data_IF_905032146338
#
_entry.id   IF_905032146338
#
_cell.length_a   1.000
_cell.length_b   1.000
_cell.length_c   1.000
_cell.angle_alpha   90.00
_cell.angle_beta   90.00
_cell.angle_gamma   90.00
#
_symmetry.space_group_name_H-M   'P 1'
#
loop_
_entity.id
_entity.type
_entity.pdbx_description
1 polymer ?
#
# COMPACT_ATOMS: atom_id res chain seq x y z
N UNK A 1 25.48 -12.21 19.11
CA UNK A 1 24.24 -13.49 17.99
C UNK A 1 23.16 -12.77 19.05
N UNK A 2 22.60 -12.60 17.99
CA UNK A 2 20.76 -12.12 18.26
C UNK A 2 20.00 -13.15 18.54
N UNK A 3 18.95 -13.53 19.08
CA UNK A 3 18.37 -14.40 19.51
C UNK A 3 17.42 -14.34 18.78
N UNK A 4 16.56 -15.67 18.44
CA UNK A 4 15.43 -15.60 17.21
C UNK A 4 14.04 -15.96 18.07
N UNK A 5 13.14 -15.60 17.87
CA UNK A 5 11.63 -16.02 18.72
C UNK A 5 11.74 -18.07 18.92
N UNK A 6 11.99 -18.74 17.90
CA UNK A 6 12.31 -20.01 18.08
C UNK A 6 13.31 -20.67 19.44
N UNK A 7 14.27 -19.72 19.75
CA UNK A 7 14.98 -19.82 20.94
C UNK A 7 14.84 -19.47 22.55
N UNK A 8 13.43 -18.76 21.99
CA UNK A 8 12.54 -18.26 23.29
C UNK A 8 11.68 -19.28 24.18
N UNK A 9 11.55 -19.69 25.46
CA UNK A 9 10.56 -20.30 26.10
C UNK A 9 9.24 -19.81 25.72
N UNK A 10 8.04 -20.54 25.75
CA UNK A 10 6.91 -20.28 25.44
C UNK A 10 6.48 -18.82 26.30
N UNK A 11 6.58 -18.47 27.54
CA UNK A 11 6.24 -17.98 28.66
C UNK A 11 6.85 -16.78 28.27
N UNK A 12 8.60 -17.07 28.15
CA UNK A 12 9.03 -15.71 27.67
C UNK A 12 8.66 -15.01 25.90
N UNK A 13 8.11 -15.75 25.13
CA UNK A 13 7.84 -15.36 23.60
C UNK A 13 6.82 -14.85 24.38
N UNK A 14 5.39 -15.00 25.09
CA UNK A 14 4.58 -14.44 25.29
C UNK A 14 4.60 -13.38 26.26
N UNK A 15 5.49 -12.94 27.21
CA UNK A 15 5.73 -11.82 27.97
C UNK A 15 6.30 -10.68 27.42
N UNK A 16 7.50 -11.05 25.84
CA UNK A 16 8.21 -10.44 24.78
C UNK A 16 6.65 -9.57 24.32
N UNK A 17 6.17 -10.59 23.49
CA UNK A 17 5.28 -9.97 22.12
C UNK A 17 3.82 -9.21 23.50
N UNK A 18 3.68 -9.28 24.55
CA UNK A 18 2.80 -8.77 24.76
C UNK A 18 3.19 -7.56 25.22
N UNK A 19 4.61 -7.01 25.80
CA UNK A 19 5.08 -6.23 26.50
C UNK A 19 5.55 -5.19 24.58
N UNK A 20 5.80 -5.56 24.25
CA UNK A 20 6.25 -4.82 22.55
C UNK A 20 4.86 -4.26 22.38
N UNK A 21 3.44 -5.05 21.90
CA UNK A 21 2.51 -4.42 21.45
C UNK A 21 1.70 -3.87 22.38
N UNK A 22 1.76 -3.49 23.98
CA UNK A 22 1.56 -2.95 25.05
C UNK A 22 2.55 -1.52 24.27
N UNK A 23 3.60 -1.21 24.20
CA UNK A 23 4.70 -0.59 24.42
C UNK A 23 4.39 0.85 23.19
N UNK A 24 4.11 -0.05 21.74
CA UNK A 24 3.53 0.03 20.19
C UNK A 24 2.33 0.82 20.66
N UNK A 25 1.11 0.53 21.47
CA UNK A 25 0.13 0.59 21.57
C UNK A 25 -0.03 2.05 21.74
N UNK A 26 0.55 1.97 23.02
CA UNK A 26 0.98 3.40 24.04
C UNK A 26 1.77 4.25 23.54
N UNK A 27 2.55 4.11 22.52
CA UNK A 27 3.32 4.87 21.65
C UNK A 27 2.96 5.82 21.07
N UNK A 28 1.11 5.34 20.30
CA UNK A 28 0.51 5.57 18.89
C UNK A 28 1.31 4.48 17.72
N UNK A 29 1.84 3.87 17.81
CA UNK A 29 2.64 3.23 16.93
C UNK A 29 2.55 3.72 15.41
N UNK A 30 1.21 3.95 14.88
CA UNK A 30 0.58 3.72 13.79
C UNK A 30 0.95 5.32 13.18
N UNK A 31 0.61 6.35 13.76
CA UNK A 31 1.37 7.67 13.56
C UNK A 31 2.37 7.85 13.93
N UNK A 32 3.76 7.09 14.66
CA UNK A 32 5.06 7.20 14.62
C UNK A 32 5.51 7.63 13.57
N UNK A 33 6.85 8.59 12.99
CA UNK A 33 7.84 8.91 11.97
C UNK A 33 8.10 7.40 11.78
N UNK A 34 9.19 7.59 10.67
CA UNK A 34 9.85 6.40 10.62
C UNK A 34 11.57 6.18 11.48
N UNK A 35 11.30 7.23 11.85
CA UNK A 35 13.07 7.86 12.54
C UNK A 35 12.18 7.01 14.26
N UNK A 36 11.26 7.84 14.69
CA UNK A 36 10.33 7.11 15.91
C UNK A 36 10.26 5.59 16.05
N UNK A 37 9.64 5.09 15.08
CA UNK A 37 9.58 3.39 14.90
C UNK A 37 11.06 3.10 15.31
N UNK A 38 12.15 3.50 14.16
CA UNK A 38 13.12 3.10 14.59
C UNK A 38 14.05 2.83 15.70
N UNK A 39 13.75 3.79 16.43
CA UNK A 39 14.21 4.31 17.59
C UNK A 39 13.58 3.28 18.80
N UNK A 40 12.36 2.90 18.53
CA UNK A 40 11.73 1.92 19.11
C UNK A 40 12.35 0.46 18.85
N UNK A 41 12.45 0.16 17.66
CA UNK A 41 12.84 -1.18 17.55
C UNK A 41 14.48 -1.28 17.98
N UNK A 42 15.19 -0.49 17.68
CA UNK A 42 16.62 -0.63 18.43
C UNK A 42 16.45 -0.37 19.82
N UNK A 43 15.58 -0.24 20.51
CA UNK A 43 15.36 -0.33 22.06
C UNK A 43 15.44 -1.73 22.19
N UNK A 44 13.68 -1.86 21.78
CA UNK A 44 13.37 -3.36 21.88
C UNK A 44 14.58 -4.28 21.62
N UNK A 45 15.52 -4.31 20.47
CA UNK A 45 16.23 -5.11 19.91
C UNK A 45 17.34 -5.42 21.28
N UNK A 46 18.06 -4.50 21.81
CA UNK A 46 18.44 -4.17 22.66
C UNK A 46 18.20 -4.90 23.92
N UNK A 47 17.03 -4.34 24.40
CA UNK A 47 16.02 -4.90 25.51
C UNK A 47 15.76 -6.65 26.02
N UNK A 48 15.73 -7.11 24.54
CA UNK A 48 14.99 -8.50 24.64
C UNK A 48 16.22 -9.26 23.84
N UNK A 49 17.51 -8.97 23.59
CA UNK A 49 18.39 -9.46 22.68
C UNK A 49 17.26 -10.16 21.33
N UNK A 50 17.21 -9.45 20.81
CA UNK A 50 16.78 -10.27 19.66
C UNK A 50 17.03 -9.15 18.33
N UNK A 51 16.26 -10.16 16.94
CA UNK A 51 16.79 -9.45 15.64
C UNK A 51 15.99 -8.63 15.43
N UNK A 52 16.50 -7.29 14.76
CA UNK A 52 15.40 -6.67 13.91
C UNK A 52 14.05 -7.35 13.38
N UNK A 53 14.85 -8.20 12.59
CA UNK A 53 13.82 -9.01 11.66
C UNK A 53 12.72 -10.09 12.51
N UNK A 54 13.53 -10.63 13.20
CA UNK A 54 12.41 -11.55 14.90
C UNK A 54 11.29 -10.76 15.22
N UNK A 55 11.42 -8.66 15.56
CA UNK A 55 10.78 -8.21 15.72
C UNK A 55 9.56 -7.55 15.06
N UNK A 56 9.99 -7.01 13.68
CA UNK A 56 9.74 -6.58 13.05
C UNK A 56 8.62 -7.99 11.95
N UNK A 57 8.86 -8.99 11.91
CA UNK A 57 8.01 -9.68 10.87
C UNK A 57 7.52 -11.22 11.90
N UNK A 58 8.56 -11.17 12.99
CA UNK A 58 7.45 -12.29 14.24
C UNK A 58 6.93 -11.94 15.38
N UNK A 59 6.87 -10.53 15.52
CA UNK A 59 6.36 -10.27 16.89
C UNK A 59 4.90 -8.85 16.13
N UNK A 60 5.85 -8.01 15.62
CA UNK A 60 4.95 -6.36 15.04
C UNK A 60 4.05 -6.90 14.04
N UNK A 61 4.35 -7.82 12.97
CA UNK A 61 3.56 -8.23 11.31
C UNK A 61 2.12 -8.86 12.44
N UNK A 62 2.03 -9.53 13.27
CA UNK A 62 0.44 -9.50 14.12
C UNK A 62 0.24 -8.29 15.07
N UNK A 63 0.94 -7.68 15.42
CA UNK A 63 -0.21 -6.02 15.98
C UNK A 63 -0.21 -5.18 14.82
N UNK A 64 0.14 -5.05 13.65
CA UNK A 64 -0.03 -4.33 12.70
C UNK A 64 -1.23 -4.86 12.34
N UNK A 65 -1.14 -6.31 12.13
CA UNK A 65 -2.39 -7.09 11.61
C UNK A 65 -3.56 -6.75 12.79
N UNK A 66 -3.58 -6.91 13.78
CA UNK A 66 -4.85 -6.41 14.61
C UNK A 66 -5.03 -5.22 15.24
N UNK A 67 -4.01 -4.35 14.50
CA UNK A 67 -4.43 -2.55 14.42
C UNK A 67 -5.24 -1.95 13.06
N UNK A 68 -5.47 -3.26 12.55
CA UNK A 68 -6.49 -2.83 11.40
C UNK A 68 -6.02 -2.80 9.98
N UNK A 69 -4.66 -3.09 9.70
CA UNK A 69 -3.96 -3.62 8.64
C UNK A 69 -4.20 -4.89 8.31
N UNK A 70 -4.99 -5.76 7.71
CA UNK A 70 -4.55 -7.38 7.34
C UNK A 70 -4.85 -6.75 5.73
N UNK A 71 -4.01 -7.88 5.03
CA UNK A 71 -3.56 -8.02 4.32
C UNK A 71 -4.78 -8.33 2.84
N UNK A 72 -5.65 -8.70 4.37
CA UNK A 72 -7.07 -9.13 3.43
C UNK A 72 -7.46 -8.16 2.99
N UNK A 73 -7.47 -6.99 3.54
CA UNK A 73 -8.10 -5.63 3.28
C UNK A 73 -7.78 -5.15 1.65
N UNK A 74 -6.36 -5.44 1.18
CA UNK A 74 -5.88 -4.67 -0.37
C UNK A 74 -6.30 -5.75 -1.16
N UNK A 75 -6.62 -6.95 -0.61
CA UNK A 75 -7.84 -7.79 -1.58
C UNK A 75 -9.23 -7.52 -1.76
N UNK A 76 -10.15 -6.83 -0.84
CA UNK A 76 -11.26 -6.12 -0.63
C UNK A 76 -11.21 -5.24 -1.45
N UNK A 77 -10.28 -4.36 -1.26
CA UNK A 77 -10.48 -3.30 -1.69
C UNK A 77 -10.19 -3.14 -3.81
N UNK A 78 -9.38 -3.87 -3.77
CA UNK A 78 -9.18 -4.09 -5.32
C UNK A 78 -10.74 -4.95 -5.69
N UNK A 79 -11.38 -5.76 -4.65
CA UNK A 79 -12.44 -5.99 -5.69
C UNK A 79 -13.73 -4.97 -5.50
N UNK A 80 -13.64 -3.92 -4.39
CA UNK A 80 -14.28 -2.82 -4.87
C UNK A 80 -14.01 -2.16 -5.74
N UNK A 81 -12.76 -1.69 -5.64
CA UNK A 81 -12.42 -0.80 -6.47
C UNK A 81 -12.67 -1.28 -8.65
N UNK A 82 -12.33 -3.09 -8.50
CA UNK A 82 -12.50 -3.92 -9.49
C UNK A 82 -14.63 -3.53 -9.89
N UNK A 83 -15.24 -3.55 -9.06
CA UNK A 83 -16.56 -3.82 -9.16
C UNK A 83 -16.62 -2.25 -9.83
N UNK A 84 -16.50 -0.97 -8.92
CA UNK A 84 -16.81 0.28 -9.42
C UNK A 84 -15.99 0.64 -10.79
N UNK A 85 -15.31 0.34 -11.27
CA UNK A 85 -15.06 0.27 -12.43
C UNK A 85 -15.87 -0.92 -13.93
N UNK A 86 -15.94 -1.86 -13.42
CA UNK A 86 -17.19 -2.58 -14.10
C UNK A 86 -18.27 -2.31 -14.38
N UNK A 87 -18.80 -1.38 -13.24
CA UNK A 87 -20.30 -1.16 -13.19
C UNK A 87 -20.10 0.43 -13.84
N UNK A 88 -19.31 1.12 -13.78
CA UNK A 88 -19.26 2.21 -15.36
C UNK A 88 -18.36 1.77 -16.45
N UNK A 89 -18.75 0.34 -17.04
CA UNK A 89 -18.81 0.15 -18.47
C UNK A 89 -17.28 -0.27 -18.40
N UNK A 90 -16.10 0.26 -17.76
CA UNK A 90 -14.82 0.03 -17.90
C UNK A 90 -13.94 -1.85 -18.19
N UNK A 91 -13.53 -1.97 -18.90
CA UNK A 91 -13.31 -3.38 -19.10
C UNK A 91 -11.93 -3.55 -18.29
N UNK A 92 -11.99 -4.30 -17.31
CA UNK A 92 -10.91 -4.56 -16.69
C UNK A 92 -10.25 -6.09 -16.86
N UNK A 93 -9.13 -5.89 -16.29
CA UNK A 93 -8.21 -7.63 -16.58
C UNK A 93 -7.57 -7.34 -14.92
N UNK A 94 -7.96 -7.82 -14.43
CA UNK A 94 -7.45 -8.29 -12.72
C UNK A 94 -5.99 -9.29 -12.83
N UNK A 95 -5.37 -9.11 -11.98
CA UNK A 95 -3.86 -9.64 -12.16
C UNK A 95 -3.14 -9.90 -13.25
N UNK A 96 -3.17 -9.34 -14.03
CA UNK A 96 -2.83 -8.63 -15.26
C UNK A 96 -1.01 -9.27 -15.49
N UNK A 97 -0.41 -10.22 -15.70
CA UNK A 97 0.87 -10.95 -16.09
C UNK A 97 1.41 -10.04 -16.83
N UNK A 98 2.88 -9.72 -16.08
CA UNK A 98 4.00 -8.85 -17.49
C UNK A 98 4.27 -9.58 -17.82
N UNK A 99 5.30 -9.54 -18.76
CA UNK A 99 6.27 -10.59 -20.04
C UNK A 99 7.01 -11.28 -19.39
N UNK A 100 7.63 -11.48 -17.94
CA UNK A 100 8.44 -11.72 -17.16
C UNK A 100 7.04 -13.37 -16.71
N UNK A 101 6.17 -12.69 -16.29
CA UNK A 101 5.02 -13.44 -16.33
C UNK A 101 5.39 -13.93 -14.24
N UNK A 102 6.07 -13.67 -13.92
CA UNK A 102 6.40 -13.34 -12.57
C UNK A 102 5.38 -12.04 -11.58
N UNK A 103 5.82 -11.10 -12.05
CA UNK A 103 5.10 -9.52 -11.69
C UNK A 103 3.67 -9.96 -12.09
N UNK A 104 2.85 -9.44 -11.78
CA UNK A 104 1.10 -8.94 -12.09
C UNK A 104 0.80 -7.49 -11.55
N UNK A 105 1.03 -6.94 -12.67
CA UNK A 105 -0.13 -5.29 -11.84
C UNK A 105 -1.36 -6.00 -11.40
N UNK A 106 -2.15 -4.91 -10.60
CA UNK A 106 -3.24 -5.21 -9.87
C UNK A 106 -4.37 -5.04 -10.63
N UNK A 107 -4.49 -4.11 -11.67
CA UNK A 107 -5.74 -4.23 -12.19
C UNK A 107 -4.81 -3.36 -14.08
N UNK A 108 -5.14 -3.92 -14.99
CA UNK A 108 -5.01 -3.09 -16.70
C UNK A 108 -7.14 -2.74 -17.55
N UNK A 109 -6.74 -1.90 -17.14
CA UNK A 109 -7.82 -0.84 -17.64
C UNK A 109 -7.95 -0.86 -19.43
N UNK A 110 -8.95 -0.72 -20.24
CA UNK A 110 -9.05 0.19 -21.06
C UNK A 110 -10.07 -0.02 -21.91
N UNK A 111 -10.61 0.52 -23.39
CA UNK A 111 -12.14 0.35 -24.01
C UNK A 111 -12.36 -1.54 -24.61
N UNK A 112 -11.73 -2.22 -24.28
CA UNK A 112 -11.25 -3.50 -24.58
C UNK A 112 -10.06 -4.38 -23.52
N UNK A 113 -10.32 -5.62 -23.72
CA UNK A 113 -9.02 -6.45 -23.79
C UNK A 113 -8.52 -6.45 -24.37
N UNK A 114 -7.86 -6.09 -25.77
CA UNK A 114 -7.11 -6.20 -26.26
C UNK A 114 -6.68 -4.66 -26.30
N UNK A 115 -7.12 -3.67 -26.47
CA UNK A 115 -6.72 -2.04 -26.03
C UNK A 115 -7.06 -1.67 -24.75
N UNK A 116 -6.09 -1.89 -23.64
CA UNK A 116 -5.78 -1.66 -22.51
C UNK A 116 -5.03 -0.20 -23.07
N UNK A 117 -5.78 0.83 -21.69
CA UNK A 117 -4.80 2.41 -21.85
C UNK A 117 -4.60 2.94 -20.56
N UNK A 118 -4.64 2.04 -18.99
CA UNK A 118 -4.36 2.49 -18.47
C UNK A 118 -3.60 1.10 -17.28
N UNK A 119 -3.00 1.17 -16.60
CA UNK A 119 -2.00 0.16 -15.45
C UNK A 119 -2.00 1.00 -14.11
N UNK A 120 -2.92 0.20 -13.71
CA UNK A 120 -3.25 0.49 -12.09
C UNK A 120 -2.37 -0.39 -10.85
N UNK A 121 -1.72 0.12 -10.11
CA UNK A 121 -1.31 -0.37 -8.74
C UNK A 121 -2.45 0.02 -7.54
N UNK A 122 -2.69 -0.52 -7.01
CA UNK A 122 -3.70 -0.27 -5.91
C UNK A 122 -2.87 -0.31 -4.02
N UNK A 123 -2.34 0.19 -3.53
CA UNK A 123 -1.53 0.69 -2.30
C UNK A 123 -1.64 1.13 -0.98
N UNK A 124 -1.34 0.81 -0.58
CA UNK A 124 -1.57 1.46 0.81
C UNK A 124 -0.92 2.85 0.68
N UNK A 125 -1.46 4.03 2.05
CA UNK A 125 -1.02 5.17 1.83
C UNK A 125 0.82 5.01 2.60
N UNK A 126 0.50 4.00 3.39
CA UNK A 126 1.87 3.99 4.09
C UNK A 126 3.26 3.36 3.09
N UNK A 127 2.68 2.68 2.17
CA UNK A 127 3.72 2.15 1.02
C UNK A 127 3.67 2.79 -0.28
N UNK A 128 3.00 3.56 -0.33
CA UNK A 128 2.59 4.64 -1.86
C UNK A 128 3.91 4.69 -2.55
N UNK A 129 5.05 4.46 -1.95
CA UNK A 129 6.47 5.07 -2.71
C UNK A 129 6.71 3.66 -3.64
N UNK A 130 6.56 2.59 -2.32
CA UNK A 130 6.37 1.18 -3.47
C UNK A 130 5.35 0.44 -4.87
N UNK A 131 4.51 1.24 -4.35
CA UNK A 131 3.23 1.40 -5.37
C UNK A 131 3.60 2.14 -6.50
N UNK A 132 4.14 3.55 -6.52
CA UNK A 132 4.58 4.31 -7.58
C UNK A 132 5.60 3.71 -8.69
N UNK A 133 6.49 2.82 -7.80
CA UNK A 133 7.54 2.37 -8.17
C UNK A 133 7.66 1.56 -9.25
N UNK A 134 6.30 0.47 -8.59
CA UNK A 134 5.50 -0.73 -9.65
C UNK A 134 4.71 -0.19 -10.72
N UNK A 135 3.90 1.10 -10.38
CA UNK A 135 2.88 1.39 -11.42
C UNK A 135 3.68 1.88 -12.78
N UNK A 136 5.29 2.81 -12.46
CA UNK A 136 5.84 3.13 -13.11
C UNK A 136 6.51 1.48 -14.14
N UNK A 137 6.77 0.69 -13.40
CA UNK A 137 7.50 -0.58 -13.81
C UNK A 137 6.85 -0.78 -14.71
N UNK A 138 5.25 -1.10 -14.37
CA UNK A 138 4.37 -1.79 -15.24
C UNK A 138 4.55 -1.43 -16.39
N UNK A 139 4.30 0.36 -16.49
CA UNK A 139 4.33 0.70 -17.64
C UNK A 139 5.28 0.80 -18.48
N UNK A 140 6.41 0.23 -17.94
CA UNK A 140 7.84 0.28 -19.05
C UNK A 140 7.73 -1.28 -19.59
N UNK A 141 7.14 -2.19 -18.44
CA UNK A 141 7.38 -3.50 -19.19
C UNK A 141 6.34 -3.87 -20.10
N UNK A 142 5.38 -3.10 -19.83
CA UNK A 142 4.12 -3.13 -21.07
C UNK A 142 4.65 -2.92 -22.41
N UNK A 143 5.10 -1.06 -22.38
CA UNK A 143 5.96 -0.97 -23.54
C UNK A 143 7.08 -1.60 -23.84
N UNK A 144 8.04 -2.41 -23.31
CA UNK A 144 8.74 -3.07 -23.53
C UNK A 144 8.59 -4.33 -24.27
N UNK A 145 6.92 -5.04 -24.06
CA UNK A 145 6.92 -6.03 -24.50
C UNK A 145 6.11 -6.02 -25.75
N UNK A 146 4.84 -5.41 -25.88
CA UNK A 146 4.13 -4.86 -26.18
C UNK A 146 4.08 -3.92 -27.56
N UNK A 147 4.83 -2.72 -27.10
CA UNK A 147 5.06 -1.56 -27.50
C UNK A 147 3.87 -0.59 -28.02
N UNK A 148 3.28 -0.80 -26.39
CA UNK A 148 1.98 0.54 -26.26
C UNK A 148 2.03 1.04 -25.28
N UNK A 149 2.11 2.27 -25.41
CA UNK A 149 1.55 3.26 -24.22
C UNK A 149 0.58 2.88 -23.08
N UNK A 150 1.00 2.62 -21.80
CA UNK A 150 -0.34 2.51 -21.42
C UNK A 150 0.09 3.73 -19.73
N UNK A 151 -1.25 4.58 -19.29
CA UNK A 151 -1.39 5.93 -18.24
C UNK A 151 -1.04 5.23 -16.91
N UNK A 152 -0.08 5.44 -16.22
CA UNK A 152 0.35 4.31 -15.38
C UNK A 152 -0.70 5.48 -14.13
N UNK A 153 -1.48 4.59 -13.11
CA UNK A 153 -2.35 4.62 -12.15
C UNK A 153 -1.99 4.27 -10.92
N UNK A 154 -2.13 5.15 -9.65
CA UNK A 154 -1.63 4.84 -8.38
C UNK A 154 -2.92 5.31 -7.57
N UNK A 155 -3.65 4.13 -7.06
CA UNK A 155 -4.82 4.14 -6.04
C UNK A 155 -4.30 4.22 -4.87
N UNK A 156 -4.39 4.82 -3.83
CA UNK A 156 -3.90 4.78 -2.61
C UNK A 156 -5.61 4.44 -1.75
N UNK A 157 -5.32 4.08 -0.83
CA UNK A 157 -6.40 3.50 0.41
C UNK A 157 -5.45 3.63 2.02
N UNK A 158 -6.62 3.54 2.88
CA UNK A 158 -6.38 3.36 4.45
C UNK A 158 -5.92 5.26 4.76
N UNK A 159 -4.97 5.14 5.72
CA UNK A 159 -4.88 6.73 5.86
C UNK A 159 -3.27 7.33 6.02
N UNK A 160 -3.48 8.61 5.81
CA UNK A 160 -1.84 9.44 6.01
C UNK A 160 -2.43 10.99 6.11
N UNK A 161 -1.22 11.56 6.53
CA UNK A 161 -1.74 12.92 6.85
C UNK A 161 -1.68 14.15 5.30
N UNK A 162 -2.11 15.19 5.64
CA UNK A 162 -2.68 16.08 4.50
C UNK A 162 -0.79 16.36 3.73
N UNK A 163 -0.34 16.83 4.47
CA UNK A 163 1.14 17.16 4.70
C UNK A 163 2.14 15.99 3.50
N UNK A 164 1.66 14.76 4.11
CA UNK A 164 2.35 13.23 3.14
C UNK A 164 1.38 13.35 2.14
N UNK A 165 0.33 13.71 1.67
CA UNK A 165 -0.88 13.70 0.61
C UNK A 165 -0.16 14.45 -0.60
N UNK A 166 0.14 15.90 0.12
CA UNK A 166 0.46 16.88 -1.03
C UNK A 166 1.65 16.37 -1.64
N UNK A 167 3.24 15.87 -0.77
CA UNK A 167 4.19 15.09 -1.49
C UNK A 167 3.98 14.17 -2.32
N UNK A 168 3.19 13.22 -2.30
CA UNK A 168 2.84 12.29 -2.80
C UNK A 168 2.02 12.62 -4.38
N UNK A 169 1.15 13.63 -4.42
CA UNK A 169 0.75 14.02 -5.38
C UNK A 169 1.35 14.71 -6.72
N UNK A 170 2.49 15.83 -5.75
CA UNK A 170 3.55 17.03 -6.39
C UNK A 170 4.69 15.29 -6.57
N UNK A 171 4.63 13.90 -5.93
CA UNK A 171 5.72 13.23 -6.63
C UNK A 171 5.06 12.49 -7.52
N UNK A 172 3.39 12.61 -7.94
CA UNK A 172 3.19 11.76 -8.96
C UNK A 172 2.65 12.22 -10.08
N UNK A 173 2.85 13.35 -9.82
CA UNK A 173 2.54 14.44 -10.95
C UNK A 173 3.78 14.70 -11.55
N UNK A 174 5.05 15.27 -10.95
CA UNK A 174 6.44 15.17 -11.55
C UNK A 174 6.69 13.78 -12.46
N UNK A 175 5.99 12.92 -12.23
CA UNK A 175 6.24 11.43 -12.83
C UNK A 175 5.37 10.80 -13.72
N UNK A 176 4.56 11.71 -13.95
CA UNK A 176 3.33 11.60 -15.08
C UNK A 176 2.67 10.50 -14.53
N UNK A 177 2.27 10.27 -13.33
CA UNK A 177 1.05 8.89 -12.60
C UNK A 177 0.17 9.56 -12.30
N UNK A 178 -0.99 8.97 -12.62
CA UNK A 178 -2.28 9.35 -12.57
C UNK A 178 -2.49 9.00 -10.84
N UNK A 179 -2.67 10.52 -9.88
CA UNK A 179 -2.97 9.56 -8.23
C UNK A 179 -4.85 9.58 -8.44
N UNK A 180 -4.74 8.06 -7.58
CA UNK A 180 -6.58 8.68 -7.03
C UNK A 180 -6.56 7.51 -5.64
N UNK A 181 -7.56 8.24 -5.25
CA UNK A 181 -7.88 7.47 -3.83
C UNK A 181 -9.46 6.68 -3.83
N UNK A 182 -9.63 5.82 -2.56
CA UNK A 182 -10.45 4.87 -2.93
C UNK A 182 -10.46 4.69 -1.08
N UNK A 183 -10.97 5.67 -0.43
CA UNK A 183 -11.56 5.27 1.00
C UNK A 183 -10.35 5.68 1.79
N UNK A 184 -9.61 6.83 1.78
CA UNK A 184 -8.35 6.91 1.83
C UNK A 184 -8.68 8.34 3.01
N UNK A 185 -8.43 7.92 4.56
CA UNK A 185 -8.34 9.46 5.48
C UNK A 185 -7.09 10.32 5.37
N UNK A 186 -7.07 11.36 5.27
CA UNK A 186 -6.24 12.61 5.51
C UNK A 186 -6.72 13.07 6.56
N UNK A 187 -5.80 12.94 7.53
CA UNK A 187 -5.49 13.59 8.85
C UNK A 187 -7.13 13.40 9.75
N UNK A 188 -7.45 12.28 9.52
CA UNK A 188 -9.30 11.40 9.87
C UNK A 188 -10.29 11.99 9.33
N UNK A 189 -10.20 12.76 8.15
CA UNK A 189 -10.84 12.73 7.43
C UNK A 189 -10.92 12.26 5.80
N UNK A 190 -12.43 12.30 5.21
CA UNK A 190 -12.28 11.04 4.10
C UNK A 190 -11.45 12.01 2.66
N UNK A 191 -10.48 11.73 1.97
CA UNK A 191 -10.27 12.13 0.64
C UNK A 191 -11.58 12.35 -0.03
N UNK A 192 -11.48 13.50 -0.98
CA UNK A 192 -12.41 13.38 -1.79
C UNK A 192 -12.26 14.12 -3.38
N UNK A 193 -11.38 14.80 -3.32
CA UNK A 193 -11.24 15.52 -4.37
C UNK A 193 -10.80 14.93 -5.73
N UNK A 194 -9.23 13.65 -4.91
CA UNK A 194 -8.75 12.81 -5.96
C UNK A 194 -9.09 11.20 -5.80
N UNK A 195 -10.53 11.21 -5.34
CA UNK A 195 -11.25 9.89 -4.91
C UNK A 195 -11.45 9.60 -6.19
N UNK A 196 -11.74 7.81 -6.52
CA UNK A 196 -11.63 7.04 -8.00
C UNK A 196 -13.58 7.78 -8.15
N UNK A 197 -13.86 8.10 -7.27
CA UNK A 197 -15.30 8.83 -7.51
C UNK A 197 -15.33 10.28 -8.30
N UNK A 198 -14.44 10.88 -7.98
CA UNK A 198 -14.52 12.11 -8.23
C UNK A 198 -13.68 12.11 -9.83
N UNK A 199 -12.53 10.95 -9.97
CA UNK A 199 -11.92 10.19 -11.28
C UNK A 199 -12.78 9.66 -12.18
N UNK A 200 -13.91 9.25 -11.63
CA UNK A 200 -15.23 8.33 -13.30
C UNK A 200 -15.95 9.39 -13.37
N UNK A 201 -16.67 10.59 -12.53
CA UNK A 201 -17.88 10.93 -12.93
C UNK A 201 -17.13 12.45 -13.44
N UNK A 202 -16.09 13.02 -13.35
CA UNK A 202 -15.53 14.19 -13.42
C UNK A 202 -15.58 15.08 -12.08
N UNK A 203 -14.57 16.26 -11.91
CA UNK A 203 -15.02 17.54 -11.44
C UNK A 203 -16.38 18.26 -12.77
N UNK A 204 -17.33 18.48 -12.29
CA UNK A 204 -18.10 19.11 -13.95
C UNK A 204 -17.06 19.84 -14.43
N UNK A 205 -16.42 19.15 -15.83
CA UNK A 205 -16.20 19.85 -17.05
C UNK A 205 -17.42 20.37 -18.03
N UNK A 206 -17.86 21.50 -17.45
CA UNK A 206 -18.86 22.13 -18.02
C UNK A 206 -17.58 22.95 -19.09
#
# INVERSE_FOLDING_TARGET
MTRTLTELSSEERESVVSTVHKEAEASGWSQLSNSRKSALYSAWESHFDLSHTTLKDGIMKGFDAAQGIPKKAEAEIQEEVTRIFRLAGINVIEQAAMWTGKERADLLIGYSSKFPTHVIEIERADSWSEGLRQALWYQAAIFQAERRHVLPVLILFGNTSADRFEQILATCDHNHVTLSTHRLELDGEIESEYSLGALLNGSTLE
#
